data_IF_204927451392
#
_entry.id   IF_204927451392
#
_cell.length_a   1.000
_cell.length_b   1.000
_cell.length_c   1.000
_cell.angle_alpha   90.00
_cell.angle_beta   90.00
_cell.angle_gamma   90.00
#
_symmetry.space_group_name_H-M   'P 1'
#
loop_
_entity.id
_entity.type
_entity.pdbx_description
1 polymer ?
#
# COMPACT_ATOMS: atom_id res chain seq x y z
N UNK A 1 -34.01 -17.23 2.57
CA UNK A 1 -32.65 -18.06 2.91
C UNK A 1 -31.41 -17.48 2.37
N UNK A 2 -30.58 -16.92 2.72
CA UNK A 2 -29.21 -17.00 3.87
C UNK A 2 -28.56 -17.60 2.25
N UNK A 3 -27.84 -16.52 1.74
CA UNK A 3 -26.50 -15.89 2.97
C UNK A 3 -25.93 -14.39 2.28
N UNK A 4 -25.99 -13.42 2.71
CA UNK A 4 -24.99 -12.36 3.03
C UNK A 4 -23.54 -12.70 2.59
N UNK A 5 -22.87 -12.88 1.99
CA UNK A 5 -21.19 -12.66 2.02
C UNK A 5 -20.60 -11.80 2.04
N UNK A 6 -20.55 -11.25 3.48
CA UNK A 6 -20.01 -10.29 4.10
C UNK A 6 -18.93 -10.57 4.23
N UNK A 7 -17.75 -9.71 2.72
CA UNK A 7 -16.68 -9.77 2.85
C UNK A 7 -16.45 -8.15 3.94
N UNK A 8 -16.40 -8.57 4.97
CA UNK A 8 -15.31 -8.03 6.00
C UNK A 8 -13.72 -7.79 5.84
N UNK A 9 -13.40 -7.34 5.08
CA UNK A 9 -11.70 -7.42 4.82
C UNK A 9 -11.53 -6.25 5.35
N UNK A 10 -11.58 -5.79 7.13
CA UNK A 10 -10.37 -5.34 7.87
C UNK A 10 -10.15 -4.24 7.08
N UNK A 11 -10.08 -2.72 7.18
CA UNK A 11 -10.09 -1.33 7.18
C UNK A 11 -9.22 -1.33 8.32
N UNK A 12 -7.74 -1.90 8.46
CA UNK A 12 -7.10 -1.91 9.54
C UNK A 12 -6.23 -0.66 8.89
N UNK A 13 -5.65 0.78 9.44
CA UNK A 13 -4.97 1.61 9.12
C UNK A 13 -3.56 0.60 9.22
N UNK A 14 -2.72 0.74 7.87
CA UNK A 14 -1.33 0.15 8.09
C UNK A 14 -1.07 0.76 9.64
N UNK A 15 -1.03 0.31 10.48
CA UNK A 15 -0.62 0.53 11.85
C UNK A 15 0.73 -0.03 12.14
N UNK A 16 1.80 1.35 11.68
CA UNK A 16 3.18 1.07 12.04
C UNK A 16 3.65 1.06 13.37
N UNK A 17 3.80 -0.23 14.14
CA UNK A 17 3.84 -0.61 15.28
C UNK A 17 5.15 -0.10 15.68
N UNK A 18 4.95 1.29 16.26
CA UNK A 18 6.44 1.67 16.55
C UNK A 18 6.95 1.08 17.45
N UNK A 19 8.14 0.28 17.66
CA UNK A 19 8.83 -0.21 18.30
C UNK A 19 9.25 0.98 19.15
N UNK A 20 9.14 1.24 20.64
CA UNK A 20 9.66 2.14 21.35
C UNK A 20 10.90 1.93 21.89
N UNK A 21 11.92 2.03 21.00
CA UNK A 21 13.32 1.48 21.51
C UNK A 21 13.92 2.81 22.10
N UNK A 22 14.04 2.29 23.56
CA UNK A 22 14.98 3.72 23.74
C UNK A 22 16.52 3.15 23.34
N UNK A 23 17.41 3.32 22.63
CA UNK A 23 18.80 3.55 22.33
C UNK A 23 18.62 3.56 20.52
N UNK A 24 20.15 4.21 20.20
CA UNK A 24 19.78 5.20 18.35
C UNK A 24 19.14 4.20 17.66
N UNK A 25 18.31 5.04 17.17
CA UNK A 25 17.33 4.36 15.54
C UNK A 25 18.25 4.24 15.06
N UNK A 26 19.54 3.51 14.53
CA UNK A 26 19.80 3.52 13.02
C UNK A 26 19.44 3.22 12.15
N UNK A 27 18.97 4.44 11.45
CA UNK A 27 18.06 4.27 10.16
C UNK A 27 18.40 3.66 9.23
N UNK A 28 17.82 1.83 9.04
CA UNK A 28 18.78 1.08 7.74
C UNK A 28 17.93 1.69 6.77
N UNK A 29 18.44 1.53 5.71
CA UNK A 29 17.72 1.65 4.05
C UNK A 29 16.89 0.01 4.12
N UNK A 30 15.36 0.21 4.65
CA UNK A 30 14.79 -1.28 4.37
C UNK A 30 13.85 -0.67 3.44
N UNK A 31 14.74 -1.94 2.46
CA UNK A 31 13.88 -1.67 0.87
C UNK A 31 12.65 -2.70 1.12
N UNK A 32 11.66 -1.80 1.45
CA UNK A 32 9.97 -2.28 2.14
C UNK A 32 9.63 -2.81 0.86
N UNK A 33 9.33 -3.91 0.32
CA UNK A 33 8.78 -4.85 -0.78
C UNK A 33 6.74 -4.39 -0.76
N UNK A 34 6.65 -4.07 -1.24
CA UNK A 34 4.98 -3.68 -1.56
C UNK A 34 4.16 -5.30 -2.36
N UNK A 35 3.22 -5.73 -1.67
CA UNK A 35 2.47 -6.51 -2.13
C UNK A 35 0.90 -6.04 -2.38
N UNK A 36 0.53 -6.03 -4.04
CA UNK A 36 -0.60 -5.84 -4.10
C UNK A 36 -1.59 -6.75 -4.69
N UNK A 37 -2.34 -7.98 -3.92
CA UNK A 37 -3.19 -9.01 -4.03
C UNK A 37 -4.00 -8.64 -4.21
N UNK A 38 -4.87 -7.28 -4.24
CA UNK A 38 -6.10 -6.83 -4.12
C UNK A 38 -6.64 -6.83 -6.10
N UNK A 39 -7.76 -7.45 -6.25
CA UNK A 39 -8.24 -6.95 -7.60
C UNK A 39 -8.96 -5.54 -7.50
N UNK A 40 -8.95 -5.41 -8.39
CA UNK A 40 -9.12 -3.91 -9.20
C UNK A 40 -8.65 -2.59 -8.32
N UNK A 41 -7.26 -3.13 -8.29
CA UNK A 41 -6.59 -2.11 -7.44
C UNK A 41 -6.12 -1.02 -8.39
N UNK A 42 -6.32 0.25 -8.74
CA UNK A 42 -5.59 1.36 -9.32
C UNK A 42 -4.26 2.10 -8.28
N UNK A 43 -2.97 1.46 -9.28
CA UNK A 43 -1.71 2.73 -8.29
C UNK A 43 -1.36 3.87 -8.96
N UNK A 44 -0.95 4.97 -8.98
CA UNK A 44 -0.76 6.02 -9.58
C UNK A 44 0.15 6.99 -8.39
N UNK A 45 1.40 7.94 -8.94
CA UNK A 45 2.21 8.55 -8.61
C UNK A 45 1.59 9.70 -8.49
N UNK A 46 1.46 10.42 -7.17
CA UNK A 46 1.19 11.49 -7.01
C UNK A 46 2.48 12.09 -6.04
N UNK A 47 3.21 13.16 -6.55
CA UNK A 47 4.76 13.74 -6.47
C UNK A 47 5.78 12.57 -6.07
N UNK A 48 6.32 13.14 -5.07
CA UNK A 48 6.66 11.68 -4.22
C UNK A 48 6.39 10.61 -3.43
N UNK A 49 5.29 10.19 -3.59
CA UNK A 49 4.17 9.33 -2.93
C UNK A 49 3.18 8.23 -3.93
N UNK A 50 3.55 7.19 -3.73
CA UNK A 50 2.68 5.65 -4.67
C UNK A 50 1.31 5.76 -3.59
N UNK A 51 0.38 5.85 -4.66
CA UNK A 51 -0.86 6.31 -3.79
C UNK A 51 -1.91 4.87 -4.25
N UNK A 52 -2.28 4.26 -3.71
CA UNK A 52 -3.17 2.73 -4.35
C UNK A 52 -4.77 2.95 -4.27
N UNK A 53 -5.24 3.23 -4.74
CA UNK A 53 -6.94 3.41 -4.84
C UNK A 53 -7.91 1.83 -5.17
N UNK A 54 -8.34 1.77 -4.24
CA UNK A 54 -9.90 0.71 -4.30
C UNK A 54 -11.30 1.70 -4.26
N UNK A 55 -12.14 1.11 -6.12
CA UNK A 55 -13.36 1.99 -5.57
C UNK A 55 -13.42 3.22 -5.66
N UNK A 56 -12.46 3.87 -6.17
CA UNK A 56 -12.12 5.12 -5.88
C UNK A 56 -11.93 6.07 -4.61
N UNK A 57 -11.19 5.20 -3.75
CA UNK A 57 -10.97 5.77 -2.40
C UNK A 57 -9.68 5.47 -2.24
N UNK A 58 -8.89 6.31 -1.67
CA UNK A 58 -7.17 6.27 -1.65
C UNK A 58 -7.22 5.17 0.02
N UNK A 59 -6.56 3.95 -0.19
CA UNK A 59 -6.24 2.99 0.37
C UNK A 59 -5.38 3.10 1.67
N UNK A 60 -3.81 3.65 0.47
CA UNK A 60 -2.77 3.64 0.93
C UNK A 60 -1.84 4.68 0.04
N UNK A 61 -1.23 5.67 1.13
CA UNK A 61 -0.08 6.22 0.15
C UNK A 61 1.34 5.89 0.99
N UNK A 62 2.21 6.21 0.22
CA UNK A 62 3.30 5.86 0.82
C UNK A 62 4.58 6.39 -0.02
N UNK A 63 5.67 6.86 0.74
CA UNK A 63 6.63 7.58 0.16
C UNK A 63 7.50 6.60 -1.17
N UNK A 64 7.64 6.96 -2.48
CA UNK A 64 8.22 6.05 -3.23
C UNK A 64 9.76 5.83 -3.09
N UNK A 65 10.61 6.82 -2.52
CA UNK A 65 11.99 6.48 -1.81
C UNK A 65 11.85 5.45 -0.49
N UNK A 66 10.86 5.03 -0.06
CA UNK A 66 10.54 3.84 0.99
C UNK A 66 10.42 2.46 0.44
N UNK A 67 10.04 2.44 -0.96
CA UNK A 67 9.38 1.47 -1.68
C UNK A 67 10.88 0.78 -2.00
N UNK A 68 11.28 -0.51 -2.23
CA UNK A 68 12.09 -1.09 -2.98
C UNK A 68 11.59 -2.23 -4.00
N UNK A 69 10.41 -2.43 -3.76
CA UNK A 69 9.63 -3.52 -5.03
C UNK A 69 8.31 -4.02 -4.92
N UNK A 70 8.01 -3.39 -5.97
CA UNK A 70 6.21 -3.54 -5.86
C UNK A 70 5.65 -4.73 -6.82
N UNK A 71 5.15 -5.91 -6.16
CA UNK A 71 4.29 -6.88 -7.05
C UNK A 71 3.28 -6.72 -6.86
N UNK A 72 2.27 -6.75 -8.24
CA UNK A 72 0.95 -7.13 -8.83
C UNK A 72 0.75 -8.14 -9.10
N UNK A 73 -0.36 -8.67 -8.22
CA UNK A 73 -1.25 -10.18 -8.72
C UNK A 73 -2.60 -9.90 -8.72
N UNK A 74 -3.06 -10.33 -10.33
CA UNK A 74 -4.36 -10.23 -10.79
C UNK A 74 -4.51 -9.29 -11.52
N UNK A 75 -5.70 -8.90 -11.28
CA UNK A 75 -6.53 -7.36 -12.45
C UNK A 75 -6.08 -5.84 -11.12
N UNK A 76 -4.59 -5.50 -11.64
CA UNK A 76 -4.04 -4.12 -11.01
C UNK A 76 -3.79 -3.10 -11.78
N UNK A 77 -3.74 -2.34 -12.30
CA UNK A 77 -4.02 -0.85 -13.57
C UNK A 77 -3.31 0.48 -12.23
N UNK A 78 -2.89 0.87 -13.32
CA UNK A 78 -1.79 2.33 -12.99
C UNK A 78 -1.56 3.16 -13.90
N UNK A 79 -1.06 3.99 -13.67
CA UNK A 79 -0.90 5.59 -14.48
C UNK A 79 0.57 5.20 -14.52
N UNK A 80 0.82 5.60 -15.42
CA UNK A 80 2.65 5.82 -16.14
C UNK A 80 2.97 7.52 -15.66
N UNK A 81 3.84 7.63 -15.12
CA UNK A 81 4.10 9.08 -14.57
C UNK A 81 5.03 9.51 -16.15
N UNK A 82 5.46 10.07 -16.05
CA UNK A 82 5.96 10.79 -17.42
C UNK A 82 6.72 12.50 -16.70
N UNK A 83 6.42 12.18 -15.37
CA UNK A 83 7.34 13.38 -14.52
C UNK A 83 9.24 13.02 -15.36
#
# INVERSE_FOLDING_TARGET
>A
MLSKFSNGLNNKPFQKSAVKTKGIQIMRKLQNTLYITTQGSYLHKERETLVVEQERKKVAQLPVHAIGHIFCFGNVSGRADHS
#
